data_IF_002322211949
#
_entry.id   IF_002322211949
#
_cell.length_a   1.000
_cell.length_b   1.000
_cell.length_c   1.000
_cell.angle_alpha   90.00
_cell.angle_beta   90.00
_cell.angle_gamma   90.00
#
_symmetry.space_group_name_H-M   'P 1'
#
loop_
_entity.id
_entity.type
_entity.pdbx_description
1 polymer ?
#
# COMPACT_ATOMS: atom_id res chain seq x y z
N UNK A 1 -43.07 15.95 61.77
CA UNK A 1 -41.60 16.91 60.78
C UNK A 1 -40.34 16.21 60.22
N UNK A 2 -39.90 15.94 59.57
CA UNK A 2 -39.11 14.79 59.04
C UNK A 2 -38.52 14.50 58.16
N UNK A 3 -39.09 14.87 56.97
CA UNK A 3 -38.67 14.45 55.38
C UNK A 3 -38.35 15.77 54.60
N UNK A 4 -37.51 16.67 55.13
CA UNK A 4 -37.19 17.73 54.08
C UNK A 4 -35.53 18.12 53.85
N UNK A 5 -34.88 17.06 54.60
CA UNK A 5 -33.58 17.95 54.89
C UNK A 5 -32.39 16.56 54.08
N UNK A 6 -32.82 15.17 53.66
CA UNK A 6 -32.47 14.33 53.88
C UNK A 6 -32.12 14.60 51.36
N UNK A 7 -33.45 14.84 51.16
CA UNK A 7 -33.42 15.36 49.69
C UNK A 7 -32.89 16.56 49.56
N UNK A 8 -32.17 17.73 49.79
CA UNK A 8 -31.56 18.67 50.08
C UNK A 8 -30.38 18.48 49.97
N UNK A 9 -29.75 17.42 50.67
CA UNK A 9 -28.49 17.00 50.48
C UNK A 9 -27.94 15.96 49.69
N UNK A 10 -28.87 14.88 49.01
CA UNK A 10 -28.22 14.23 48.32
C UNK A 10 -28.68 14.97 46.96
N UNK A 11 -29.05 15.93 46.52
CA UNK A 11 -29.23 16.68 44.89
C UNK A 11 -27.75 17.66 44.87
N UNK A 12 -27.61 18.30 46.23
CA UNK A 12 -26.29 18.66 46.05
C UNK A 12 -24.66 17.92 46.34
N UNK A 13 -24.91 16.98 46.41
CA UNK A 13 -24.07 15.53 46.12
C UNK A 13 -23.76 15.45 44.59
N UNK A 14 -25.26 15.14 43.90
CA UNK A 14 -25.23 15.03 42.63
C UNK A 14 -24.46 16.40 41.83
N UNK A 15 -24.67 17.39 41.88
CA UNK A 15 -24.46 18.48 41.56
C UNK A 15 -22.49 18.44 41.59
N UNK A 16 -22.17 18.32 43.06
CA UNK A 16 -20.93 18.31 42.58
C UNK A 16 -20.03 17.36 41.97
N UNK A 17 -20.53 16.30 41.85
CA UNK A 17 -19.60 15.20 41.05
C UNK A 17 -20.04 15.26 39.58
N UNK A 18 -20.85 15.95 38.95
CA UNK A 18 -21.06 16.35 37.69
C UNK A 18 -20.28 17.67 37.11
N UNK A 19 -19.86 18.74 38.04
CA UNK A 19 -18.51 19.75 38.07
C UNK A 19 -17.35 18.92 38.08
N UNK A 20 -16.55 17.70 38.80
CA UNK A 20 -15.64 17.42 39.23
C UNK A 20 -15.34 16.38 37.75
N UNK A 21 -16.41 15.95 37.01
CA UNK A 21 -16.06 15.14 35.73
C UNK A 21 -15.91 16.10 34.39
N UNK A 22 -16.75 17.19 34.58
CA UNK A 22 -16.68 18.10 33.12
C UNK A 22 -14.99 18.47 33.52
N UNK A 23 -14.58 18.67 34.78
CA UNK A 23 -13.12 19.31 34.83
C UNK A 23 -11.91 17.85 34.48
N UNK A 24 -12.64 17.07 34.53
CA UNK A 24 -11.32 15.94 34.06
C UNK A 24 -11.31 15.49 32.62
N UNK A 25 -12.55 15.38 32.14
CA UNK A 25 -12.82 15.58 30.65
C UNK A 25 -12.03 16.58 29.80
N UNK A 26 -12.36 17.90 30.47
CA UNK A 26 -11.89 18.91 29.66
C UNK A 26 -10.14 19.25 29.72
N UNK A 27 -9.51 18.58 30.94
CA UNK A 27 -8.28 18.38 31.04
C UNK A 27 -7.99 17.30 30.28
N UNK A 28 -8.18 16.31 29.51
CA UNK A 28 -8.08 15.44 28.96
C UNK A 28 -7.65 15.88 27.57
N UNK A 29 -8.97 16.24 26.93
CA UNK A 29 -9.13 17.13 25.83
C UNK A 29 -7.58 17.77 25.03
N UNK A 30 -7.60 18.42 26.73
CA UNK A 30 -6.49 19.92 26.76
C UNK A 30 -4.80 19.02 26.06
N UNK A 31 -4.38 17.70 26.98
CA UNK A 31 -3.39 16.77 26.52
C UNK A 31 -3.29 16.48 25.38
N UNK A 32 -3.92 15.54 24.95
CA UNK A 32 -4.70 15.05 23.39
C UNK A 32 -3.59 16.15 22.71
N UNK A 33 -4.59 17.19 22.85
CA UNK A 33 -3.88 18.17 21.80
C UNK A 33 -3.01 18.99 21.80
N UNK A 34 -2.06 18.53 22.64
CA UNK A 34 -0.44 19.29 22.99
C UNK A 34 0.02 17.96 22.30
N UNK A 35 0.02 16.87 22.43
CA UNK A 35 0.81 15.61 21.89
C UNK A 35 0.85 16.00 20.45
N UNK A 36 -0.92 16.18 19.84
CA UNK A 36 -0.53 16.72 18.51
C UNK A 36 0.27 17.42 17.62
N UNK A 37 0.10 18.49 18.19
CA UNK A 37 0.80 20.24 17.79
C UNK A 37 2.24 19.74 17.79
N UNK A 38 2.81 18.82 19.30
CA UNK A 38 4.26 18.86 18.96
C UNK A 38 4.60 17.50 17.98
N UNK A 39 3.68 16.60 17.92
CA UNK A 39 4.27 15.85 16.46
C UNK A 39 4.02 16.70 15.15
N UNK A 40 3.21 17.48 15.29
CA UNK A 40 3.04 18.15 13.55
C UNK A 40 4.42 19.35 13.76
N UNK A 41 5.03 19.70 15.14
CA UNK A 41 6.28 20.75 14.95
C UNK A 41 7.49 19.68 14.13
N UNK A 42 7.28 18.32 14.85
CA UNK A 42 8.73 17.65 14.73
C UNK A 42 8.87 17.22 13.34
N UNK A 43 7.44 16.96 12.39
CA UNK A 43 7.59 16.47 11.00
C UNK A 43 7.87 18.22 10.13
N UNK A 44 7.93 19.28 10.65
CA UNK A 44 8.29 20.17 9.86
C UNK A 44 9.68 20.68 10.30
N UNK A 45 10.48 20.37 10.89
CA UNK A 45 11.88 20.57 11.13
C UNK A 45 12.33 19.12 10.25
N UNK A 46 12.43 17.95 10.46
CA UNK A 46 12.98 17.36 9.14
C UNK A 46 12.55 17.48 7.62
N UNK A 47 11.70 18.42 7.57
CA UNK A 47 11.53 18.73 5.99
C UNK A 47 12.22 20.15 5.47
N UNK A 48 12.68 20.64 6.71
CA UNK A 48 13.50 21.63 6.01
C UNK A 48 15.71 21.38 5.61
N UNK A 49 15.89 19.72 6.81
CA UNK A 49 16.99 19.66 6.77
C UNK A 49 17.11 18.84 5.32
N UNK A 50 16.24 18.66 4.66
CA UNK A 50 16.63 17.60 3.62
C UNK A 50 16.47 18.47 2.51
N UNK A 51 16.44 19.74 2.11
CA UNK A 51 16.04 20.41 1.59
C UNK A 51 17.82 21.43 0.71
N UNK A 52 18.43 21.25 2.26
CA UNK A 52 19.87 21.83 1.77
C UNK A 52 21.06 20.79 1.34
N UNK A 53 20.17 19.52 1.31
CA UNK A 53 21.50 18.64 1.21
C UNK A 53 21.26 18.64 -0.33
N UNK A 54 20.20 18.78 -0.97
CA UNK A 54 20.16 18.48 -2.39
C UNK A 54 20.80 19.53 -3.13
N UNK A 55 20.60 20.74 -2.95
CA UNK A 55 21.35 21.88 -3.27
C UNK A 55 22.84 22.19 -3.70
N UNK A 56 23.91 21.38 -2.91
CA UNK A 56 25.04 21.75 -2.47
C UNK A 56 25.78 20.25 -3.77
N UNK A 57 25.25 19.62 -4.05
CA UNK A 57 25.77 18.46 -5.11
C UNK A 57 26.10 18.89 -6.42
N UNK A 58 24.81 20.53 -6.60
CA UNK A 58 25.36 20.62 -8.67
C UNK A 58 25.93 21.85 -8.84
N UNK A 59 26.99 22.21 -8.12
CA UNK A 59 28.17 23.06 -7.99
C UNK A 59 29.70 23.04 -8.25
N UNK A 60 29.99 21.83 -8.79
CA UNK A 60 31.38 21.31 -8.87
C UNK A 60 31.13 20.07 -10.05
N UNK A 61 31.90 20.44 -11.22
CA UNK A 61 33.38 21.57 -12.14
C UNK A 61 32.45 20.78 -13.39
N UNK A 62 32.62 22.26 -14.17
CA UNK A 62 33.16 22.78 -15.72
C UNK A 62 34.36 22.97 -15.63
N UNK A 63 35.54 22.50 -16.49
CA UNK A 63 36.76 23.08 -16.10
C UNK A 63 37.93 21.83 -17.09
N UNK A 64 37.51 22.32 -18.89
CA UNK A 64 38.56 22.16 -19.34
C UNK A 64 39.81 21.20 -19.38
N UNK A 65 40.03 19.94 -20.37
CA UNK A 65 41.24 20.41 -21.11
C UNK A 65 41.32 18.52 -22.29
N UNK A 66 41.11 19.30 -23.13
CA UNK A 66 42.21 18.61 -24.56
C UNK A 66 42.38 17.14 -24.47
N UNK A 67 41.58 16.58 -25.94
CA UNK A 67 42.18 15.02 -26.93
C UNK A 67 43.38 14.90 -26.91
N UNK A 68 44.04 13.64 -27.17
CA UNK A 68 43.70 12.91 -28.28
C UNK A 68 43.49 11.67 -28.15
N UNK A 69 42.73 10.23 -29.12
CA UNK A 69 42.73 9.22 -30.30
C UNK A 69 42.68 8.27 -29.28
N UNK A 70 41.54 7.20 -29.40
CA UNK A 70 41.21 6.44 -30.51
C UNK A 70 40.02 5.00 -30.36
N UNK A 71 39.63 4.81 -30.95
CA UNK A 71 38.57 3.31 -31.24
C UNK A 71 37.60 2.97 -30.55
N UNK A 72 36.67 2.93 -31.21
CA UNK A 72 35.17 2.21 -30.76
C UNK A 72 34.13 1.74 -30.17
N UNK A 73 33.09 2.24 -30.61
CA UNK A 73 31.66 1.57 -30.26
C UNK A 73 31.57 0.51 -29.44
N UNK A 74 30.83 0.43 -28.54
CA UNK A 74 29.32 0.79 -28.49
C UNK A 74 28.57 1.54 -26.80
N UNK A 75 27.40 1.71 -27.23
CA UNK A 75 26.93 2.53 -26.07
C UNK A 75 25.67 2.15 -25.66
N UNK A 76 25.88 1.70 -24.71
CA UNK A 76 24.33 1.27 -23.94
C UNK A 76 24.03 2.13 -23.32
N UNK A 77 22.35 3.23 -22.98
CA UNK A 77 22.11 4.04 -22.55
C UNK A 77 20.88 3.65 -21.63
N UNK A 78 21.48 3.15 -20.29
CA UNK A 78 20.16 3.25 -19.39
C UNK A 78 20.34 4.87 -18.69
N UNK A 79 19.07 5.00 -18.66
CA UNK A 79 18.10 6.37 -18.35
C UNK A 79 17.03 5.71 -17.60
N UNK A 80 17.05 6.37 -16.48
CA UNK A 80 15.84 5.65 -15.58
C UNK A 80 14.18 6.20 -15.95
N UNK A 81 13.56 5.22 -15.65
CA UNK A 81 11.96 5.58 -15.92
C UNK A 81 11.41 6.35 -14.94
N UNK A 82 11.28 7.39 -14.98
CA UNK A 82 9.88 8.00 -14.24
C UNK A 82 8.54 7.56 -14.78
N UNK A 83 7.56 7.31 -14.36
CA UNK A 83 6.24 6.98 -14.97
C UNK A 83 5.97 7.64 -15.27
N UNK A 84 6.40 6.94 -17.34
CA UNK A 84 5.75 8.06 -18.51
C UNK A 84 4.66 7.08 -18.47
N UNK A 85 3.37 7.97 -19.25
CA UNK A 85 1.84 7.80 -19.58
C UNK A 85 2.38 6.70 -20.91
N UNK A 86 1.67 5.68 -20.33
CA UNK A 86 1.85 4.62 -22.00
C UNK A 86 1.56 4.76 -22.63
N UNK A 87 2.24 5.69 -23.94
CA UNK A 87 2.19 5.54 -25.07
C UNK A 87 0.93 4.30 -25.81
N UNK A 88 -0.23 4.89 -26.48
CA UNK A 88 -0.59 3.71 -26.70
C UNK A 88 -0.10 3.37 -28.27
N UNK A 89 0.00 2.28 -28.12
CA UNK A 89 0.71 0.68 -28.65
C UNK A 89 2.01 0.12 -27.89
N UNK A 90 2.90 1.02 -26.97
CA UNK A 90 3.59 0.00 -25.95
C UNK A 90 2.93 -0.61 -24.83
N UNK A 91 3.56 -2.30 -24.68
CA UNK A 91 3.27 -2.90 -23.47
C UNK A 91 4.20 -3.05 -22.66
N UNK A 92 4.08 -3.41 -21.21
CA UNK A 92 5.14 -3.55 -20.34
C UNK A 92 5.40 -4.85 -19.87
N UNK A 93 5.08 -5.77 -20.21
CA UNK A 93 5.46 -7.38 -20.26
C UNK A 93 6.28 -7.37 -22.06
N UNK A 94 7.11 -8.36 -22.41
CA UNK A 94 7.92 -9.18 -23.12
C UNK A 94 6.99 -10.15 -23.86
N UNK A 95 6.46 -9.07 -25.08
CA UNK A 95 5.57 -9.59 -26.12
C UNK A 95 5.73 -11.63 -26.37
N UNK A 96 6.88 -11.51 -26.92
CA UNK A 96 7.70 -12.98 -26.99
C UNK A 96 7.05 -14.22 -25.14
N UNK A 97 7.32 -13.78 -24.23
CA UNK A 97 7.30 -14.11 -23.01
C UNK A 97 5.92 -14.20 -23.05
N UNK A 98 5.02 -13.51 -22.85
CA UNK A 98 3.49 -13.55 -23.27
C UNK A 98 2.93 -14.82 -24.14
N UNK A 99 3.28 -14.62 -24.75
CA UNK A 99 2.93 -15.75 -26.39
C UNK A 99 3.20 -16.53 -25.54
N UNK A 100 4.70 -17.18 -25.43
CA UNK A 100 4.72 -18.63 -24.61
C UNK A 100 3.46 -18.76 -23.20
N UNK A 101 3.45 -17.93 -22.47
CA UNK A 101 2.55 -18.21 -21.47
C UNK A 101 1.07 -18.17 -21.77
N UNK A 102 0.76 -17.97 -23.22
CA UNK A 102 -0.80 -17.70 -23.54
C UNK A 102 -0.79 -19.42 -23.97
N UNK A 103 0.23 -20.14 -24.23
CA UNK A 103 0.12 -20.97 -24.83
C UNK A 103 0.84 -22.91 -24.01
N UNK A 104 0.96 -22.22 -22.77
CA UNK A 104 1.71 -23.28 -22.20
C UNK A 104 0.97 -24.44 -21.40
N UNK A 105 -0.29 -24.08 -21.14
CA UNK A 105 -1.55 -25.32 -21.02
C UNK A 105 -2.31 -25.87 -22.44
N UNK A 106 -2.31 -25.01 -23.54
CA UNK A 106 -2.78 -25.35 -24.83
C UNK A 106 -1.83 -24.20 -26.30
N UNK A 107 -1.46 -26.08 -26.84
CA UNK A 107 -0.38 -25.45 -27.96
C UNK A 107 -1.78 -24.73 -29.15
N UNK A 108 -2.63 -25.36 -28.96
CA UNK A 108 -3.65 -24.55 -29.93
C UNK A 108 -4.11 -23.52 -30.26
N UNK A 109 -3.79 -23.07 -28.64
CA UNK A 109 -4.64 -21.42 -28.81
C UNK A 109 -3.75 -20.68 -29.88
N UNK A 110 -4.34 -19.77 -30.99
CA UNK A 110 -3.98 -18.81 -31.74
C UNK A 110 -3.64 -17.67 -31.17
N UNK A 111 -2.67 -17.23 -31.35
CA UNK A 111 -1.69 -16.10 -30.98
C UNK A 111 -1.08 -15.54 -31.43
N UNK A 112 -2.02 -14.71 -32.55
CA UNK A 112 -1.44 -13.57 -33.48
C UNK A 112 -1.10 -12.10 -32.57
N UNK A 113 -0.23 -11.43 -33.54
CA UNK A 113 0.34 -10.07 -32.74
C UNK A 113 -0.49 -9.29 -32.17
N UNK A 114 -1.94 -9.04 -32.48
CA UNK A 114 -2.78 -8.44 -31.88
C UNK A 114 -3.60 -9.22 -30.45
N UNK A 115 -3.63 -10.49 -30.48
CA UNK A 115 -4.58 -11.11 -29.58
C UNK A 115 -3.01 -10.84 -28.08
N UNK A 116 -1.88 -11.11 -28.30
CA UNK A 116 -1.11 -11.35 -27.29
C UNK A 116 -0.28 -9.87 -27.08
N UNK A 117 -0.99 -8.75 -27.65
CA UNK A 117 -1.13 -7.17 -27.57
C UNK A 117 -2.10 -7.17 -26.87
N UNK A 118 -3.58 -7.29 -27.00
CA UNK A 118 -4.61 -7.17 -25.76
C UNK A 118 -4.50 -8.29 -24.21
N UNK A 119 -3.90 -9.33 -24.55
CA UNK A 119 -3.49 -9.92 -23.48
C UNK A 119 -2.43 -9.03 -22.27
N UNK A 120 -1.69 -8.46 -23.40
CA UNK A 120 -0.57 -8.01 -22.64
C UNK A 120 -1.20 -7.42 -21.79
N UNK A 121 -1.91 -6.21 -22.38
CA UNK A 121 -2.84 -5.07 -21.55
C UNK A 121 -3.70 -5.41 -20.92
N UNK A 122 -4.17 -6.32 -20.67
CA UNK A 122 -5.57 -7.22 -19.69
C UNK A 122 -4.96 -7.00 -18.78
N UNK A 123 -3.28 -7.69 -18.98
CA UNK A 123 -2.48 -8.46 -17.62
C UNK A 123 -2.15 -7.24 -16.66
N UNK A 124 -1.94 -6.22 -17.42
CA UNK A 124 -1.42 -4.47 -16.86
C UNK A 124 -2.88 -4.36 -16.06
N UNK A 125 -3.77 -4.41 -16.60
CA UNK A 125 -5.03 -3.39 -15.69
C UNK A 125 -5.32 -4.67 -14.98
N UNK A 126 -5.45 -5.89 -14.88
CA UNK A 126 -5.71 -7.21 -13.90
C UNK A 126 -4.05 -7.05 -12.82
N UNK A 127 -3.28 -6.39 -13.00
CA UNK A 127 -2.64 -6.46 -11.73
C UNK A 127 -2.89 -5.11 -11.09
N UNK A 128 -2.91 -4.15 -11.89
CA UNK A 128 -3.19 -2.70 -11.25
C UNK A 128 -4.29 -3.12 -10.32
N UNK A 129 -6.00 -3.44 -10.82
CA UNK A 129 -7.27 -3.78 -10.06
C UNK A 129 -6.60 -5.50 -8.53
N UNK A 130 -5.72 -5.51 -9.38
CA UNK A 130 -5.77 -6.74 -7.98
C UNK A 130 -4.65 -6.47 -6.95
N UNK A 131 -4.13 -5.47 -7.44
CA UNK A 131 -2.50 -4.90 -6.23
C UNK A 131 -3.70 -3.87 -5.58
N UNK A 132 -5.01 -2.91 -6.32
CA UNK A 132 -5.97 -1.95 -5.63
C UNK A 132 -6.51 -2.91 -4.57
N UNK A 133 -6.81 -3.97 -4.16
CA UNK A 133 -8.29 -4.53 -3.60
C UNK A 133 -7.32 -5.42 -2.69
N UNK A 134 -5.96 -5.35 -3.13
CA UNK A 134 -4.60 -6.07 -1.79
C UNK A 134 -5.04 -5.04 -0.95
N UNK A 135 -4.34 -3.86 -1.55
CA UNK A 135 -4.30 -2.63 -0.40
C UNK A 135 -5.36 -1.97 0.16
N UNK A 136 -6.58 -1.89 -0.70
CA UNK A 136 -7.60 -1.67 0.31
C UNK A 136 -7.78 -2.84 1.58
N UNK A 137 -7.54 -3.93 1.25
CA UNK A 137 -7.81 -4.94 2.22
C UNK A 137 -6.33 -4.80 3.53
N UNK A 138 -5.58 -4.07 3.25
CA UNK A 138 -4.13 -3.57 3.83
C UNK A 138 -4.84 -2.41 4.87
N UNK A 139 -5.33 -1.61 4.56
CA UNK A 139 -5.80 0.11 4.87
C UNK A 139 -6.84 -0.64 6.05
N UNK A 140 -7.49 -1.90 5.45
CA UNK A 140 -8.53 -2.06 6.60
C UNK A 140 -8.02 -2.88 8.35
N UNK A 141 -6.63 -3.52 7.85
CA UNK A 141 -6.13 -3.60 9.23
C UNK A 141 -4.71 -2.75 9.54
N UNK A 142 -5.06 -1.20 8.95
CA UNK A 142 -4.36 -0.35 9.61
C UNK A 142 -2.73 -0.21 8.67
N UNK A 143 -2.51 -1.35 7.74
CA UNK A 143 -1.32 -1.41 7.76
C UNK A 143 -1.15 -0.79 5.93
N UNK A 144 0.47 0.15 6.10
CA UNK A 144 0.89 1.06 5.02
C UNK A 144 1.64 0.23 3.95
N UNK A 145 1.23 -1.10 3.90
CA UNK A 145 2.30 -2.09 3.25
C UNK A 145 1.52 -3.53 2.66
N UNK A 146 1.66 -3.65 1.73
CA UNK A 146 0.79 -5.28 1.07
C UNK A 146 1.68 -6.50 1.69
N UNK A 147 0.74 -7.11 2.57
CA UNK A 147 1.14 -8.43 2.65
C UNK A 147 0.68 -9.81 2.05
N UNK A 148 0.92 -11.01 2.30
CA UNK A 148 0.59 -12.09 1.13
C UNK A 148 -0.93 -12.47 1.97
N UNK A 149 -0.95 -12.21 3.10
CA UNK A 149 -2.34 -12.55 4.07
C UNK A 149 -3.30 -10.97 3.30
N UNK A 150 -3.32 -10.50 2.75
CA UNK A 150 -4.14 -9.08 2.07
C UNK A 150 -4.24 -9.81 0.43
N UNK A 151 -3.63 -10.61 0.15
CA UNK A 151 -3.45 -10.76 -1.40
C UNK A 151 -4.74 -12.14 -1.45
N UNK A 152 -4.19 -12.86 -0.49
CA UNK A 152 -4.73 -14.27 0.07
C UNK A 152 -6.29 -14.18 0.20
N UNK A 153 -6.76 -12.92 0.98
CA UNK A 153 -8.12 -12.29 1.70
C UNK A 153 -8.99 -12.10 0.33
N UNK A 154 -7.92 -11.14 -0.49
CA UNK A 154 -9.03 -10.84 -1.67
C UNK A 154 -9.34 -11.89 -2.25
N UNK A 155 -8.25 -12.82 -3.03
CA UNK A 155 -8.25 -14.55 -3.82
C UNK A 155 -9.87 -14.73 -2.87
N UNK A 156 -9.54 -14.92 -1.92
CA UNK A 156 -10.75 -15.79 -0.96
C UNK A 156 -12.03 -15.09 -1.14
N UNK A 157 -12.51 -14.04 -1.06
CA UNK A 157 -13.54 -13.15 -0.99
C UNK A 157 -14.14 -12.82 -1.97
N UNK A 158 -13.45 -12.33 -3.45
CA UNK A 158 -13.81 -11.87 -4.54
C UNK A 158 -14.18 -12.95 -5.56
N UNK A 159 -14.86 -13.30 -6.03
CA UNK A 159 -15.61 -14.52 -6.82
C UNK A 159 -14.05 -14.19 -8.16
N UNK A 160 -14.05 -12.50 -8.72
CA UNK A 160 -13.51 -12.40 -9.74
C UNK A 160 -11.85 -13.19 -10.24
N UNK A 161 -11.39 -13.44 -8.38
CA UNK A 161 -9.77 -13.65 -8.28
C UNK A 161 -10.25 -15.84 -7.85
N UNK A 162 -11.22 -16.14 -8.12
CA UNK A 162 -10.89 -17.36 -8.22
C UNK A 162 -10.44 -18.46 -8.58
N UNK A 163 -9.81 -17.93 -9.59
CA UNK A 163 -8.58 -18.59 -10.72
C UNK A 163 -7.25 -18.57 -9.90
N UNK A 164 -7.04 -17.80 -9.30
CA UNK A 164 -6.10 -17.57 -8.48
C UNK A 164 -5.83 -18.64 -7.10
N UNK A 165 -7.41 -19.26 -6.93
CA UNK A 165 -7.31 -19.92 -5.18
C UNK A 165 -6.16 -21.11 -5.26
N UNK A 166 -5.92 -21.41 -6.25
CA UNK A 166 -4.83 -23.19 -6.31
C UNK A 166 -3.47 -22.17 -6.34
N UNK A 167 -3.17 -20.80 -6.69
CA UNK A 167 -1.74 -20.41 -6.76
C UNK A 167 -1.69 -19.37 -5.90
N UNK A 168 -2.48 -18.94 -4.89
CA UNK A 168 -2.39 -18.08 -3.97
C UNK A 168 -3.63 -18.34 -3.13
N UNK A 169 -3.49 -19.60 -2.13
CA UNK A 169 -4.34 -19.70 -1.16
C UNK A 169 -4.23 -18.99 0.04
N UNK A 170 -5.47 -18.98 1.20
CA UNK A 170 -5.30 -18.56 2.31
C UNK A 170 -4.57 -19.26 3.40
N UNK A 171 -3.83 -18.74 4.09
CA UNK A 171 -2.52 -19.28 4.71
C UNK A 171 -3.85 -19.37 6.15
N UNK A 172 -3.75 -21.36 6.53
CA UNK A 172 -4.21 -21.77 7.34
C UNK A 172 -3.25 -22.61 8.47
N UNK A 173 -3.87 -22.56 9.56
CA UNK A 173 -2.87 -22.86 10.49
C UNK A 173 -2.71 -25.02 10.34
N UNK A 174 -1.38 -25.22 10.63
CA UNK A 174 -1.42 -26.86 10.48
C UNK A 174 -2.32 -27.68 10.85
N UNK A 175 -3.00 -27.20 12.32
CA UNK A 175 -4.19 -27.86 13.07
C UNK A 175 -5.65 -27.94 12.01
N UNK A 176 -5.69 -26.53 11.87
CA UNK A 176 -7.15 -26.45 10.80
C UNK A 176 -6.34 -27.05 9.32
N UNK A 177 -5.58 -27.24 8.55
CA UNK A 177 -5.31 -28.34 7.99
C UNK A 177 -5.51 -29.33 7.79
N UNK A 178 -5.15 -29.79 8.91
CA UNK A 178 -5.24 -31.47 9.52
C UNK A 178 -6.51 -31.84 9.34
N UNK A 179 -7.56 -30.92 10.18
CA UNK A 179 -9.34 -31.16 10.70
C UNK A 179 -10.05 -31.10 9.14
N UNK A 180 -9.09 -30.17 8.44
CA UNK A 180 -10.27 -29.81 7.01
C UNK A 180 -10.13 -31.03 6.00
N UNK A 181 -8.65 -31.93 6.00
CA UNK A 181 -8.63 -33.39 5.52
C UNK A 181 -9.60 -34.34 5.91
N UNK A 182 -9.50 -34.70 7.17
CA UNK A 182 -10.03 -35.03 8.12
C UNK A 182 -12.02 -35.19 7.82
N UNK A 183 -12.25 -34.09 7.70
CA UNK A 183 -13.83 -33.83 7.67
C UNK A 183 -14.35 -33.92 6.17
N UNK A 184 -12.71 -33.96 4.83
CA UNK A 184 -13.47 -34.41 3.94
C UNK A 184 -13.14 -35.91 3.40
N UNK A 185 -12.78 -36.63 4.40
CA UNK A 185 -12.78 -38.23 4.45
C UNK A 185 -13.80 -38.85 4.38
#
# INVERSE_FOLDING_TARGET
MGDTLADLKKKKEEEEMGDTLANLKKKKEKEEMGDTLANMKKKKKEKEEMGDTLANMRKRKHGDLESPKAAKKHKGKAAGAAPAATEPGTCSFPMARVRVLMRDKDATIRSNTETVFLVNKASELFLEAFVEDAYQNALKGRKKSIAYDNLSAGVCNEKRYKFLSDFVPLRVTAGDALKAVVERS
#
